data_IF_723497697108
#
_entry.id   IF_723497697108
#
_cell.length_a   1.000
_cell.length_b   1.000
_cell.length_c   1.000
_cell.angle_alpha   90.00
_cell.angle_beta   90.00
_cell.angle_gamma   90.00
#
_symmetry.space_group_name_H-M   'P 1'
#
loop_
_entity.id
_entity.type
_entity.pdbx_description
1 polymer ?
#
# COMPACT_ATOMS: atom_id res chain seq x y z
N UNK A 1 -55.76 14.32 28.98
CA UNK A 1 -54.79 13.26 28.51
C UNK A 1 -53.11 13.47 28.56
N UNK A 2 -53.01 12.88 29.94
CA UNK A 2 -51.74 12.46 29.98
C UNK A 2 -51.03 11.05 29.93
N UNK A 3 -50.49 10.26 29.29
CA UNK A 3 -49.23 9.48 29.57
C UNK A 3 -48.45 9.23 28.16
N UNK A 4 -47.48 9.88 28.57
CA UNK A 4 -45.95 9.76 28.07
C UNK A 4 -45.69 8.29 27.52
N UNK A 5 -45.85 7.74 26.39
CA UNK A 5 -44.96 6.68 25.94
C UNK A 5 -43.67 7.36 25.54
N UNK A 6 -42.98 7.43 26.75
CA UNK A 6 -41.35 7.54 26.40
C UNK A 6 -40.52 6.22 25.26
N UNK A 7 -41.03 6.10 24.65
CA UNK A 7 -40.20 5.52 23.59
C UNK A 7 -38.39 5.77 24.34
N UNK A 8 -37.85 5.29 25.28
CA UNK A 8 -36.61 4.98 25.21
C UNK A 8 -35.42 4.85 24.43
N UNK A 9 -35.38 5.98 24.00
CA UNK A 9 -34.58 6.05 22.62
C UNK A 9 -33.15 6.15 23.22
N UNK A 10 -32.57 4.79 23.05
CA UNK A 10 -31.71 4.05 23.88
C UNK A 10 -30.69 4.57 22.83
N UNK A 11 -29.52 5.89 23.33
CA UNK A 11 -28.29 5.70 22.45
C UNK A 11 -27.77 4.61 21.97
N UNK A 12 -28.21 4.50 21.41
CA UNK A 12 -27.03 3.44 20.31
C UNK A 12 -25.92 3.90 19.79
N UNK A 13 -25.06 4.55 20.76
CA UNK A 13 -23.52 4.77 20.59
C UNK A 13 -23.62 3.73 19.13
N UNK A 14 -23.40 4.26 18.13
CA UNK A 14 -22.77 3.28 17.48
C UNK A 14 -21.41 3.20 17.96
N UNK A 15 -20.86 2.43 18.62
CA UNK A 15 -19.33 2.08 18.60
C UNK A 15 -18.82 2.07 17.37
N UNK A 16 -18.23 3.00 16.91
CA UNK A 16 -17.82 2.85 15.53
C UNK A 16 -16.59 1.93 16.20
N UNK A 17 -16.80 0.71 16.22
CA UNK A 17 -15.25 -0.19 15.82
C UNK A 17 -14.58 0.04 14.31
N UNK A 18 -13.93 1.13 14.92
CA UNK A 18 -12.88 1.64 14.20
C UNK A 18 -12.38 0.18 13.63
N UNK A 19 -12.74 0.11 11.85
CA UNK A 19 -12.15 -1.13 11.80
C UNK A 19 -10.57 -1.95 12.41
N UNK A 20 -11.18 -2.60 13.57
CA UNK A 20 -9.74 -3.09 14.11
C UNK A 20 -9.03 -3.70 12.46
N UNK A 21 -7.55 -3.18 12.49
CA UNK A 21 -7.28 -3.05 11.25
C UNK A 21 -6.58 -4.73 11.53
N UNK A 22 -7.18 -5.91 11.07
CA UNK A 22 -7.22 -7.06 11.07
C UNK A 22 -6.32 -7.75 10.26
N UNK A 23 -4.85 -6.90 10.42
CA UNK A 23 -3.48 -7.44 10.17
C UNK A 23 -3.69 -9.00 10.47
N UNK A 24 -3.80 -10.25 9.33
CA UNK A 24 -3.13 -11.26 9.54
C UNK A 24 -2.08 -11.79 9.66
N UNK A 25 -0.69 -10.81 10.07
CA UNK A 25 0.52 -11.04 9.67
C UNK A 25 0.87 -11.01 11.32
N UNK A 26 1.29 -11.58 11.84
CA UNK A 26 1.93 -11.86 13.46
C UNK A 26 2.25 -10.72 13.43
N UNK A 27 3.53 -10.19 14.66
CA UNK A 27 4.03 -9.55 15.31
C UNK A 27 5.58 -10.28 15.01
N UNK A 28 6.45 -9.61 14.08
CA UNK A 28 7.49 -10.36 14.10
C UNK A 28 8.70 -9.96 15.08
N UNK A 29 8.86 -10.33 16.29
CA UNK A 29 9.20 -9.92 17.40
C UNK A 29 10.80 -10.57 17.16
N UNK A 30 11.53 -11.02 16.65
CA UNK A 30 12.28 -12.05 16.36
C UNK A 30 13.95 -11.03 16.17
N UNK A 31 13.78 -9.75 15.79
CA UNK A 31 14.97 -8.86 15.61
C UNK A 31 14.88 -8.25 16.55
N UNK A 32 16.36 -7.59 16.99
CA UNK A 32 17.11 -6.72 18.17
C UNK A 32 16.44 -5.01 17.54
N UNK A 33 16.19 -5.45 16.07
CA UNK A 33 16.47 -4.06 15.82
C UNK A 33 14.47 -3.73 15.65
N UNK A 34 14.09 -2.81 15.57
CA UNK A 34 12.62 -2.17 15.69
C UNK A 34 12.26 -1.61 14.58
N UNK A 35 11.98 -2.41 13.58
CA UNK A 35 11.46 -1.69 12.43
C UNK A 35 10.25 -1.33 12.28
N UNK A 36 9.46 0.47 11.19
CA UNK A 36 8.73 0.84 11.52
C UNK A 36 7.22 -0.27 10.79
N UNK A 37 6.25 -0.18 11.33
CA UNK A 37 5.35 -0.65 11.55
C UNK A 37 4.29 -0.48 11.05
N UNK A 38 3.55 -0.93 9.87
CA UNK A 38 2.16 -0.62 9.48
C UNK A 38 2.33 -0.47 7.82
N UNK A 39 0.75 0.08 7.60
CA UNK A 39 1.09 0.42 6.08
C UNK A 39 2.78 1.06 5.01
N UNK A 40 2.80 0.57 4.12
CA UNK A 40 3.94 1.28 3.54
C UNK A 40 5.44 0.86 4.28
N UNK A 41 5.61 0.39 5.22
CA UNK A 41 6.82 0.16 5.93
C UNK A 41 7.37 -0.82 5.50
N UNK A 42 6.76 -1.64 4.57
CA UNK A 42 7.39 -3.15 4.49
C UNK A 42 7.74 -3.23 2.94
N UNK A 43 7.84 -1.90 2.19
CA UNK A 43 7.81 -2.33 0.66
C UNK A 43 9.07 -1.18 0.69
N UNK A 44 10.16 -1.38 -0.21
CA UNK A 44 11.76 -1.13 -0.62
C UNK A 44 11.57 0.94 -1.46
N UNK A 45 10.46 1.17 -1.64
CA UNK A 45 10.38 2.51 -2.10
C UNK A 45 9.04 2.72 -1.38
N UNK A 46 9.58 4.67 -1.70
CA UNK A 46 7.97 5.49 -1.01
C UNK A 46 6.99 5.62 -1.87
N UNK A 47 5.91 5.31 -1.40
CA UNK A 47 4.96 5.73 -2.36
C UNK A 47 4.74 6.91 -2.39
N UNK A 48 4.96 7.52 -1.39
CA UNK A 48 4.15 9.17 -0.36
C UNK A 48 4.84 10.07 -1.19
N UNK A 49 6.27 10.20 -2.47
CA UNK A 49 6.62 10.80 -2.92
C UNK A 49 6.11 11.63 -3.72
N UNK A 50 6.05 13.10 -4.15
CA UNK A 50 5.44 13.67 -4.89
C UNK A 50 5.75 13.38 -6.07
N UNK A 51 6.91 12.38 -6.53
CA UNK A 51 7.51 12.11 -7.59
C UNK A 51 6.99 10.34 -7.87
N UNK A 52 6.28 9.70 -7.09
CA UNK A 52 5.86 8.13 -7.02
C UNK A 52 5.08 7.98 -8.27
N UNK A 53 4.27 8.50 -9.22
CA UNK A 53 3.54 8.07 -10.03
C UNK A 53 4.61 8.23 -11.21
N UNK A 54 5.10 9.33 -11.45
CA UNK A 54 6.55 9.39 -12.52
C UNK A 54 7.91 7.97 -12.28
N UNK A 55 8.10 8.02 -10.98
CA UNK A 55 9.10 6.86 -10.67
C UNK A 55 8.31 5.69 -11.23
N UNK A 56 6.95 5.34 -10.40
CA UNK A 56 6.45 3.92 -10.87
C UNK A 56 6.47 3.77 -12.39
N UNK A 57 6.05 4.66 -12.86
CA UNK A 57 5.83 4.93 -14.48
C UNK A 57 7.27 4.50 -15.06
N UNK A 58 8.32 5.24 -14.91
CA UNK A 58 9.35 4.88 -15.35
C UNK A 58 10.34 3.27 -15.14
N UNK A 59 10.34 2.85 -14.22
CA UNK A 59 10.51 1.84 -13.37
C UNK A 59 9.67 0.45 -14.85
N UNK A 60 8.52 0.45 -14.54
CA UNK A 60 7.25 -0.17 -15.62
C UNK A 60 7.98 -0.47 -17.02
N UNK A 61 7.73 1.33 -17.26
CA UNK A 61 8.55 1.09 -18.79
C UNK A 61 10.21 0.83 -19.24
N UNK A 62 10.68 1.31 -18.31
CA UNK A 62 11.99 0.47 -18.60
C UNK A 62 12.02 -0.71 -18.68
N UNK A 63 11.76 -1.49 -17.72
CA UNK A 63 11.90 -3.23 -17.11
C UNK A 63 10.59 -3.36 -18.48
N UNK A 64 9.68 -3.13 -19.20
CA UNK A 64 8.87 -3.52 -20.19
C UNK A 64 9.71 -3.56 -21.61
N UNK A 65 10.34 -2.30 -21.66
CA UNK A 65 10.99 -1.91 -23.10
C UNK A 65 12.20 -2.23 -22.85
N UNK A 66 12.98 -3.04 -21.94
CA UNK A 66 14.45 -3.46 -22.02
C UNK A 66 14.61 -4.22 -23.24
N UNK A 67 14.06 -5.51 -23.31
CA UNK A 67 14.10 -6.76 -23.74
C UNK A 67 14.02 -6.09 -25.51
N UNK A 68 13.21 -5.32 -25.91
CA UNK A 68 12.90 -4.83 -26.98
C UNK A 68 13.93 -3.66 -27.55
N UNK A 69 14.69 -2.82 -26.81
CA UNK A 69 15.80 -2.19 -26.63
C UNK A 69 17.33 -3.37 -27.15
N UNK A 70 17.20 -3.89 -26.11
CA UNK A 70 18.59 -5.16 -26.36
C UNK A 70 17.71 -5.65 -27.59
N UNK A 71 17.15 -5.82 -28.11
CA UNK A 71 16.94 -6.51 -29.41
C UNK A 71 17.12 -5.98 -30.64
N UNK A 72 16.82 -4.88 -30.82
CA UNK A 72 17.63 -3.60 -31.64
C UNK A 72 18.75 -3.23 -31.81
N UNK A 73 19.27 -3.28 -30.17
CA UNK A 73 21.18 -3.62 -29.98
C UNK A 73 21.45 -4.65 -31.27
N UNK A 74 20.99 -5.37 -30.50
CA UNK A 74 21.17 -6.68 -30.98
C UNK A 74 21.91 -6.56 -32.89
N UNK A 75 20.64 -6.36 -33.35
CA UNK A 75 20.43 -6.33 -34.92
C UNK A 75 21.67 -5.20 -35.48
N UNK A 76 21.81 -4.30 -34.80
CA UNK A 76 22.66 -3.22 -35.27
C UNK A 76 23.86 -3.18 -34.89
N UNK A 77 24.01 -3.63 -33.91
CA UNK A 77 25.91 -3.85 -33.59
C UNK A 77 26.44 -4.53 -34.12
N UNK A 78 27.78 -3.63 -34.39
CA UNK A 78 29.12 -4.25 -35.60
C UNK A 78 29.39 -5.78 -35.13
N UNK A 79 29.31 -6.62 -36.22
CA UNK A 79 29.76 -7.62 -36.24
C UNK A 79 31.02 -7.90 -36.34
N UNK A 80 31.88 -8.49 -35.21
CA UNK A 80 33.17 -8.75 -35.14
C UNK A 80 33.06 -10.14 -36.07
#
# INVERSE_FOLDING_TARGET
>A
MFARAAARAVPKTPSTVARRGFQTTRAQMSSPYHYPEGPYTNIPFNPKSKFFGLGFWTYSFVGFFAPFGIAVWQTKKPKV
#
